data_IF_954218187149
#
_entry.id   IF_954218187149
#
_cell.length_a   1.000
_cell.length_b   1.000
_cell.length_c   1.000
_cell.angle_alpha   90.00
_cell.angle_beta   90.00
_cell.angle_gamma   90.00
#
_symmetry.space_group_name_H-M   'P 1'
#
loop_
_entity.id
_entity.type
_entity.pdbx_description
1 polymer ?
#
# COMPACT_ATOMS: atom_id res chain seq x y z
N UNK A 1 7.33 8.73 -81.17
CA UNK A 1 8.61 9.73 -80.40
C UNK A 1 7.97 11.36 -79.80
N UNK A 2 7.73 11.44 -78.18
CA UNK A 2 8.68 10.97 -77.05
C UNK A 2 8.49 10.80 -76.11
N UNK A 3 8.38 9.46 -75.32
CA UNK A 3 9.66 9.27 -74.26
C UNK A 3 9.06 9.66 -72.82
N UNK A 4 8.82 8.45 -72.25
CA UNK A 4 9.61 8.09 -70.44
C UNK A 4 9.54 8.56 -69.23
N UNK A 5 9.14 8.74 -68.41
CA UNK A 5 9.92 8.54 -67.07
C UNK A 5 11.03 8.70 -66.58
N UNK A 6 10.46 8.85 -65.08
CA UNK A 6 11.63 8.99 -63.98
C UNK A 6 12.07 10.50 -63.44
N UNK A 7 12.12 10.96 -62.79
CA UNK A 7 13.01 11.14 -61.33
C UNK A 7 12.78 11.76 -59.94
N UNK A 8 12.55 10.99 -58.49
CA UNK A 8 12.49 11.92 -57.24
C UNK A 8 13.66 12.97 -57.25
N UNK A 9 13.95 13.58 -56.57
CA UNK A 9 14.35 13.76 -54.83
C UNK A 9 13.76 14.41 -53.89
N UNK A 10 13.85 13.74 -52.63
CA UNK A 10 13.48 14.94 -51.34
C UNK A 10 15.16 15.15 -50.79
N UNK A 11 15.23 16.39 -50.38
CA UNK A 11 14.81 16.54 -49.13
C UNK A 11 14.69 18.28 -48.16
N UNK A 12 14.37 17.89 -47.08
CA UNK A 12 14.54 18.77 -45.90
C UNK A 12 14.82 20.48 -45.82
N UNK A 13 13.71 20.76 -45.18
CA UNK A 13 14.37 21.83 -43.29
C UNK A 13 12.84 21.78 -43.09
N UNK A 14 12.94 21.76 -41.96
CA UNK A 14 12.78 22.72 -40.86
C UNK A 14 12.29 23.95 -40.29
N UNK A 15 11.10 24.45 -39.97
CA UNK A 15 11.28 24.89 -38.67
C UNK A 15 9.59 25.13 -37.72
N UNK A 16 9.27 24.25 -37.02
CA UNK A 16 8.30 24.29 -35.93
C UNK A 16 8.96 25.12 -34.64
N UNK A 17 7.51 25.94 -35.17
CA UNK A 17 8.20 27.18 -33.63
C UNK A 17 8.04 26.59 -31.97
N UNK A 18 9.33 27.17 -32.07
CA UNK A 18 9.58 26.28 -30.54
C UNK A 18 8.89 27.45 -29.58
N UNK A 19 7.89 27.22 -27.87
CA UNK A 19 8.06 27.82 -27.23
C UNK A 19 8.74 27.86 -26.26
N UNK A 20 8.99 28.80 -25.49
CA UNK A 20 10.06 28.29 -24.51
C UNK A 20 9.80 27.67 -23.45
N UNK A 21 10.38 26.54 -23.12
CA UNK A 21 10.23 25.85 -21.79
C UNK A 21 10.82 26.44 -20.75
N UNK A 22 10.18 26.64 -19.55
CA UNK A 22 11.04 27.35 -18.20
C UNK A 22 10.78 26.09 -17.84
N UNK A 23 12.11 25.33 -17.68
CA UNK A 23 12.73 24.45 -16.89
C UNK A 23 12.94 24.67 -15.50
N UNK A 24 11.47 24.70 -14.44
CA UNK A 24 11.56 25.38 -13.22
C UNK A 24 12.07 23.47 -12.46
N UNK A 25 13.32 23.34 -12.32
CA UNK A 25 13.74 22.46 -11.37
C UNK A 25 13.36 22.62 -9.70
N UNK A 26 12.73 21.98 -9.58
CA UNK A 26 11.56 21.81 -8.67
C UNK A 26 11.31 19.79 -8.01
N UNK A 27 11.47 19.43 -6.54
CA UNK A 27 12.11 18.98 -5.70
C UNK A 27 11.14 17.64 -5.63
N UNK A 28 11.08 16.26 -6.42
CA UNK A 28 10.95 15.12 -6.48
C UNK A 28 9.16 15.09 -6.21
N UNK A 29 7.91 15.31 -7.24
CA UNK A 29 6.74 15.72 -6.80
C UNK A 29 7.06 14.12 -6.57
N UNK A 30 6.04 14.13 -5.44
CA UNK A 30 5.77 12.54 -4.77
C UNK A 30 4.66 11.77 -6.26
N UNK A 31 4.76 11.31 -6.44
CA UNK A 31 4.29 9.94 -7.71
C UNK A 31 2.63 10.12 -7.52
N UNK A 32 1.68 10.32 -7.80
CA UNK A 32 0.17 10.22 -7.65
C UNK A 32 -0.21 8.85 -7.03
N UNK A 33 -0.95 8.72 -6.22
CA UNK A 33 -1.08 7.23 -5.46
C UNK A 33 -1.73 6.29 -6.84
N UNK A 34 -2.41 7.00 -7.42
CA UNK A 34 -2.86 6.26 -8.77
C UNK A 34 -2.33 5.47 -9.70
N UNK A 35 -0.83 6.38 -9.72
CA UNK A 35 0.30 5.97 -10.34
C UNK A 35 0.84 4.67 -10.24
N UNK A 36 1.12 3.94 -11.52
CA UNK A 36 1.82 2.64 -11.63
C UNK A 36 3.23 2.05 -11.01
N UNK A 37 3.49 1.95 -10.08
CA UNK A 37 4.78 1.65 -9.61
C UNK A 37 5.39 0.41 -10.99
N UNK A 38 6.32 0.47 -12.18
CA UNK A 38 6.03 -0.40 -13.34
C UNK A 38 7.00 -1.68 -12.68
N UNK A 39 7.94 -1.29 -11.69
CA UNK A 39 8.34 -2.22 -11.38
C UNK A 39 8.18 -3.49 -10.23
N UNK A 40 6.81 -2.86 -9.87
CA UNK A 40 5.94 -4.04 -8.69
C UNK A 40 4.35 -4.75 -9.14
N UNK A 41 4.30 -5.59 -8.93
CA UNK A 41 2.98 -6.23 -9.42
C UNK A 41 2.29 -6.52 -7.91
N UNK A 42 1.32 -6.33 -8.02
CA UNK A 42 0.36 -6.39 -6.65
C UNK A 42 -0.35 -7.65 -7.03
N UNK A 43 -0.73 -8.48 -6.05
CA UNK A 43 -1.75 -9.49 -5.74
C UNK A 43 -2.65 -9.90 -4.68
N UNK A 44 -2.93 -10.09 -5.37
CA UNK A 44 -4.65 -10.60 -4.35
C UNK A 44 -5.46 -11.95 -3.90
N UNK A 45 -5.63 -12.70 -2.91
CA UNK A 45 -5.81 -13.81 -2.53
C UNK A 45 -5.05 -15.24 -2.14
N UNK A 46 -3.95 -13.90 -1.76
CA UNK A 46 -2.78 -15.07 -0.82
C UNK A 46 -3.35 -15.12 0.58
N UNK A 47 -4.20 -15.24 1.38
CA UNK A 47 -4.72 -15.25 2.70
C UNK A 47 -4.50 -16.73 2.88
N UNK A 48 -3.83 -17.76 2.11
CA UNK A 48 -3.48 -18.67 2.62
C UNK A 48 -2.26 -19.31 2.45
N UNK A 49 -1.38 -18.31 1.84
CA UNK A 49 0.47 -18.49 1.48
C UNK A 49 1.14 -17.97 2.45
N UNK A 50 2.26 -18.76 2.37
CA UNK A 50 3.31 -18.30 3.66
C UNK A 50 4.17 -17.60 2.78
N UNK A 51 5.15 -16.80 2.76
CA UNK A 51 6.15 -15.95 1.96
C UNK A 51 6.49 -16.86 1.72
N UNK A 52 7.33 -18.17 2.23
CA UNK A 52 7.85 -19.45 1.38
C UNK A 52 7.01 -20.04 0.10
N UNK A 53 5.94 -19.92 0.21
CA UNK A 53 4.99 -20.27 -0.58
C UNK A 53 5.22 -19.31 -2.14
N UNK A 54 4.74 -17.80 -1.31
CA UNK A 54 4.87 -17.14 -2.29
C UNK A 54 5.71 -17.56 -3.51
N UNK A 55 6.85 -16.83 -2.45
CA UNK A 55 8.28 -17.21 -3.39
C UNK A 55 8.60 -18.34 -4.41
N UNK A 56 8.17 -19.80 -3.82
CA UNK A 56 8.60 -20.68 -4.46
C UNK A 56 7.36 -20.76 -5.71
N UNK A 57 6.42 -20.08 -5.54
CA UNK A 57 4.98 -19.94 -6.60
C UNK A 57 5.62 -19.19 -8.06
N UNK A 58 6.46 -18.58 -7.50
CA UNK A 58 7.09 -17.21 -8.46
C UNK A 58 8.21 -17.52 -9.10
N UNK A 59 8.81 -18.34 -8.57
CA UNK A 59 10.09 -19.20 -9.00
C UNK A 59 10.00 -20.27 -9.98
N UNK A 60 8.38 -20.69 -9.61
CA UNK A 60 8.27 -21.76 -10.70
C UNK A 60 7.76 -21.19 -12.25
N UNK A 61 7.74 -20.14 -12.36
CA UNK A 61 7.40 -19.46 -13.62
C UNK A 61 8.41 -18.23 -13.59
N UNK A 62 9.04 -17.87 -12.90
CA UNK A 62 9.93 -16.91 -13.16
C UNK A 62 11.34 -17.24 -12.35
N UNK A 63 12.01 -18.15 -12.53
CA UNK A 63 13.38 -18.78 -12.10
C UNK A 63 14.42 -17.60 -12.40
N UNK A 64 14.48 -16.91 -13.23
CA UNK A 64 15.33 -16.05 -13.48
C UNK A 64 15.72 -15.41 -12.59
N UNK A 65 14.68 -14.37 -11.43
CA UNK A 65 14.65 -13.10 -11.14
C UNK A 65 13.91 -13.39 -9.71
N UNK A 66 14.49 -13.19 -8.67
CA UNK A 66 14.18 -13.23 -7.48
C UNK A 66 12.82 -11.75 -7.09
N UNK A 67 12.24 -11.80 -5.93
CA UNK A 67 11.34 -10.70 -5.89
C UNK A 67 11.37 -10.04 -4.62
N UNK A 68 11.16 -8.80 -4.23
CA UNK A 68 10.89 -8.89 -2.54
C UNK A 68 9.57 -8.56 -2.62
N UNK A 69 8.92 -9.11 -1.23
CA UNK A 69 7.31 -9.11 -0.78
C UNK A 69 7.20 -8.08 0.20
N UNK A 70 6.68 -7.09 -0.30
CA UNK A 70 5.83 -6.34 0.25
C UNK A 70 4.57 -6.19 1.23
N UNK A 71 4.32 -6.66 2.01
CA UNK A 71 2.83 -6.86 2.65
C UNK A 71 2.44 -5.81 2.76
N UNK A 72 0.94 -5.79 2.14
CA UNK A 72 0.05 -4.58 2.43
C UNK A 72 -1.00 -4.72 3.56
N UNK A 73 -1.42 -6.15 3.41
CA UNK A 73 -2.45 -6.71 4.59
C UNK A 73 -2.54 -8.13 4.33
N UNK A 74 -3.23 -9.07 5.06
CA UNK A 74 -3.55 -10.25 5.04
C UNK A 74 -3.73 -10.96 4.01
N UNK A 75 -3.97 -10.60 2.98
CA UNK A 75 -4.99 -10.95 1.73
C UNK A 75 -4.10 -10.14 0.61
N UNK A 76 -2.94 -9.71 0.51
CA UNK A 76 -2.62 -8.76 -0.77
C UNK A 76 -1.21 -8.38 0.00
N UNK A 77 -0.56 -8.62 -1.33
CA UNK A 77 1.50 -8.16 -1.21
C UNK A 77 1.70 -7.89 -2.98
N UNK A 78 2.39 -6.92 -2.57
CA UNK A 78 3.69 -6.42 -3.91
C UNK A 78 4.55 -6.94 -4.02
N UNK A 79 4.78 -7.91 -4.83
CA UNK A 79 5.82 -8.77 -5.89
C UNK A 79 6.69 -7.52 -6.25
N UNK A 80 8.00 -7.34 -5.77
CA UNK A 80 9.14 -6.02 -6.10
C UNK A 80 9.96 -6.59 -7.03
N UNK A 81 10.25 -6.09 -8.27
CA UNK A 81 11.58 -6.98 -9.25
C UNK A 81 12.09 -5.82 -9.34
N UNK A 82 13.72 -6.14 -9.84
CA UNK A 82 15.10 -5.08 -10.01
C UNK A 82 14.16 -3.97 -10.89
N UNK A 83 13.76 -4.16 -12.31
CA UNK A 83 13.54 -3.50 -12.92
C UNK A 83 11.95 -3.58 -13.79
N UNK A 84 11.51 -2.38 -14.55
CA UNK A 84 10.09 -2.35 -15.65
C UNK A 84 10.46 -4.00 -16.01
N UNK A 85 11.33 -4.10 -16.84
CA UNK A 85 10.82 -5.43 -17.82
C UNK A 85 10.81 -6.75 -17.47
N UNK A 86 11.61 -6.43 -16.29
CA UNK A 86 11.35 -8.14 -15.08
C UNK A 86 10.13 -8.11 -14.63
N UNK A 87 9.62 -6.96 -14.52
CA UNK A 87 8.40 -6.93 -13.55
C UNK A 87 7.41 -7.25 -14.84
N UNK A 88 7.45 -6.57 -15.38
CA UNK A 88 6.65 -6.82 -17.28
C UNK A 88 6.89 -8.36 -17.87
N UNK A 89 7.53 -8.87 -17.73
CA UNK A 89 7.92 -10.48 -18.68
C UNK A 89 7.05 -11.61 -17.11
N UNK A 90 7.40 -10.97 -15.96
CA UNK A 90 6.87 -11.83 -14.79
C UNK A 90 5.44 -11.53 -14.76
N UNK A 91 4.56 -10.75 -15.28
CA UNK A 91 3.27 -10.80 -15.15
C UNK A 91 2.81 -11.67 -16.57
N UNK A 92 3.23 -11.41 -17.69
CA UNK A 92 2.83 -11.88 -18.69
C UNK A 92 3.13 -13.21 -18.10
N UNK A 93 4.17 -14.34 -17.52
CA UNK A 93 4.31 -15.75 -16.99
C UNK A 93 3.42 -15.95 -15.93
N UNK A 94 3.12 -15.21 -15.39
CA UNK A 94 2.18 -15.55 -14.08
C UNK A 94 0.49 -15.71 -14.41
N UNK A 95 0.38 -14.83 -15.30
CA UNK A 95 -1.38 -14.91 -15.57
C UNK A 95 -1.97 -15.81 -16.59
N UNK A 96 -2.56 -16.58 -16.17
CA UNK A 96 -3.31 -17.20 -16.85
C UNK A 96 -4.37 -18.08 -18.02
N UNK A 97 -4.24 -16.68 -18.50
CA UNK A 97 -4.71 -16.47 -20.02
C UNK A 97 -4.11 -15.17 -20.77
N UNK A 98 -3.63 -15.97 -21.89
CA UNK A 98 -2.93 -15.02 -22.54
C UNK A 98 -3.79 -14.09 -23.16
N UNK A 99 -3.35 -12.47 -22.98
CA UNK A 99 -3.40 -11.70 -23.51
C UNK A 99 -3.28 -10.36 -24.81
N UNK A 100 -4.10 -10.73 -25.40
CA UNK A 100 -4.01 -9.66 -26.76
C UNK A 100 -3.77 -8.30 -26.96
N UNK A 101 -4.76 -7.59 -25.86
CA UNK A 101 -4.19 -6.20 -25.78
C UNK A 101 -3.81 -5.73 -24.37
N UNK A 102 -2.58 -5.19 -23.74
CA UNK A 102 -2.65 -4.98 -22.69
C UNK A 102 -2.93 -3.89 -22.02
N UNK A 103 -3.81 -3.62 -20.87
CA UNK A 103 -4.00 -2.64 -19.83
C UNK A 103 -3.76 -2.66 -19.17
N UNK A 104 -2.63 -1.67 -18.64
CA UNK A 104 -1.45 -1.95 -18.04
C UNK A 104 -2.64 -1.55 -16.48
N UNK A 105 -3.64 -1.12 -16.43
CA UNK A 105 -4.36 -1.21 -15.36
C UNK A 105 -5.52 -1.93 -14.88
N UNK A 106 -5.47 -2.88 -15.78
CA UNK A 106 -6.57 -4.23 -15.70
C UNK A 106 -5.52 -4.99 -14.48
N UNK A 107 -6.46 -6.29 -14.03
CA UNK A 107 -6.43 -6.66 -13.07
C UNK A 107 -6.63 -8.18 -13.92
N UNK A 108 -5.57 -9.21 -13.81
CA UNK A 108 -6.07 -10.17 -14.44
C UNK A 108 -5.86 -11.35 -13.82
N UNK A 109 -6.75 -13.30 -14.11
CA UNK A 109 -6.33 -13.80 -12.99
C UNK A 109 -4.84 -14.77 -13.04
N UNK A 110 -4.54 -14.56 -12.07
CA UNK A 110 -3.08 -15.78 -12.08
C UNK A 110 -3.14 -17.01 -12.21
N UNK A 111 -2.48 -17.85 -12.74
CA UNK A 111 -2.01 -19.46 -12.91
C UNK A 111 -2.15 -20.06 -11.69
N UNK A 112 -3.55 -20.72 -11.39
CA UNK A 112 -3.02 -22.00 -9.91
C UNK A 112 -2.33 -22.03 -9.36
N UNK A 113 -2.05 -21.96 -7.89
CA UNK A 113 -0.71 -22.35 -7.21
C UNK A 113 -0.70 -23.80 -6.81
N UNK A 114 0.32 -24.46 -7.43
CA UNK A 114 0.13 -26.16 -7.53
C UNK A 114 0.14 -26.66 -6.14
N UNK A 115 0.56 -26.12 -4.86
CA UNK A 115 0.54 -26.10 -3.24
C UNK A 115 -0.87 -25.80 -3.12
N UNK A 116 -1.61 -24.84 -3.84
CA UNK A 116 -3.16 -24.60 -3.14
C UNK A 116 -3.67 -24.20 -4.58
N UNK A 117 -4.66 -25.02 -5.01
CA UNK A 117 -4.83 -25.10 -6.40
C UNK A 117 -6.17 -24.45 -6.39
N UNK A 118 -6.85 -24.80 -5.19
CA UNK A 118 -8.62 -24.36 -4.66
C UNK A 118 -8.49 -22.68 -5.12
N UNK A 119 -7.70 -22.25 -4.41
CA UNK A 119 -7.48 -20.31 -3.91
C UNK A 119 -7.21 -19.47 -5.84
N UNK A 120 -8.20 -18.57 -5.94
CA UNK A 120 -7.68 -17.83 -6.89
C UNK A 120 -7.56 -16.69 -6.63
N UNK A 121 -6.19 -16.14 -7.34
CA UNK A 121 -5.71 -15.28 -6.95
C UNK A 121 -5.69 -13.82 -8.71
N UNK A 122 -5.64 -12.91 -8.17
CA UNK A 122 -5.32 -11.70 -8.89
C UNK A 122 -4.05 -11.07 -9.11
N UNK A 123 -4.06 -10.58 -10.15
CA UNK A 123 -2.56 -9.77 -10.30
C UNK A 123 -2.64 -8.57 -11.50
N UNK A 124 -2.10 -7.47 -11.09
CA UNK A 124 -2.03 -6.24 -11.54
C UNK A 124 -0.32 -5.57 -11.30
N UNK A 125 -0.40 -4.58 -12.06
CA UNK A 125 0.80 -3.40 -11.97
C UNK A 125 0.04 -2.97 -10.28
N UNK A 126 1.49 -2.65 -9.35
CA UNK A 126 1.20 -2.06 -8.58
C UNK A 126 0.96 -0.62 -8.18
N UNK A 127 0.16 -0.23 -7.77
CA UNK A 127 -0.30 1.45 -7.74
C UNK A 127 0.69 2.14 -6.22
N UNK A 128 1.31 3.38 -6.73
CA UNK A 128 1.96 3.65 -4.81
C UNK A 128 1.00 4.02 -4.22
N UNK A 129 -0.12 3.99 -4.49
CA UNK A 129 -1.29 3.41 -3.30
C UNK A 129 -1.20 2.01 -2.75
N UNK A 130 -0.19 1.34 -3.02
CA UNK A 130 -0.35 -0.34 -2.99
C UNK A 130 0.54 -0.21 -1.45
N UNK A 131 0.59 0.50 -0.22
CA UNK A 131 1.30 0.02 0.48
C UNK A 131 0.48 -0.26 1.77
N UNK A 132 1.24 -0.65 2.46
CA UNK A 132 0.84 -1.09 4.31
C UNK A 132 0.25 0.12 4.54
N UNK A 133 -0.74 0.44 5.28
CA UNK A 133 -1.81 1.62 5.29
C UNK A 133 -1.18 1.43 7.30
N UNK A 134 -0.33 3.08 7.49
CA UNK A 134 -0.34 3.59 8.36
C UNK A 134 -1.27 2.92 9.72
N UNK A 135 -0.26 2.63 11.04
CA UNK A 135 -1.12 1.92 12.06
C UNK A 135 -1.94 0.69 11.42
N UNK A 136 -1.68 0.15 10.69
CA UNK A 136 -1.73 -1.39 10.33
C UNK A 136 -2.23 -2.03 11.55
N UNK A 137 -1.01 -1.97 12.42
CA UNK A 137 -1.31 -3.16 13.77
C UNK A 137 -2.07 -2.99 14.87
N UNK A 138 -3.28 -1.53 14.61
CA UNK A 138 -4.47 -1.16 15.31
C UNK A 138 -5.09 -2.01 14.46
N UNK A 139 -5.57 -2.67 13.35
CA UNK A 139 -6.88 -3.08 13.13
C UNK A 139 -6.31 -5.04 12.24
N UNK A 140 -4.92 -5.02 11.45
CA UNK A 140 -4.56 -6.21 11.81
C UNK A 140 -4.90 -7.02 12.57
N UNK A 141 -5.58 -8.23 12.59
CA UNK A 141 -6.13 -9.57 13.13
C UNK A 141 -4.91 -10.10 14.04
N UNK A 142 -3.60 -9.97 13.27
CA UNK A 142 -2.53 -11.18 14.10
C UNK A 142 -2.13 -10.02 15.70
N UNK A 143 -2.49 -8.35 14.94
CA UNK A 143 -1.97 -7.88 16.12
C UNK A 143 -2.99 -7.52 17.14
N UNK A 144 -4.18 -8.01 16.60
CA UNK A 144 -4.94 -7.95 17.54
C UNK A 144 -4.98 -9.02 18.68
N UNK A 145 -4.93 -10.47 17.90
CA UNK A 145 -4.77 -11.40 18.89
C UNK A 145 -3.72 -11.78 19.41
N UNK A 146 -2.21 -11.41 19.22
CA UNK A 146 -0.83 -11.79 19.90
C UNK A 146 -0.10 -10.81 20.48
N UNK A 147 -0.49 -9.00 20.38
CA UNK A 147 -0.37 -8.24 20.93
C UNK A 147 0.37 -7.45 19.93
N UNK A 148 0.73 -5.78 20.44
CA UNK A 148 1.75 -4.99 19.71
C UNK A 148 3.05 -5.28 20.58
N UNK A 149 3.83 -5.88 19.74
CA UNK A 149 5.47 -5.87 20.99
C UNK A 149 5.91 -4.76 21.07
N UNK A 150 5.88 -3.41 20.20
CA UNK A 150 6.00 -2.14 20.93
C UNK A 150 5.16 -1.45 21.93
N UNK A 151 3.92 -2.03 22.38
CA UNK A 151 3.73 -1.42 23.43
C UNK A 151 4.15 -1.78 24.68
N UNK A 152 5.01 -3.17 24.52
CA UNK A 152 5.62 -3.16 26.20
C UNK A 152 6.56 -2.17 26.21
N UNK A 153 7.34 -1.62 25.54
CA UNK A 153 8.73 -0.61 26.06
C UNK A 153 7.82 0.46 26.67
N UNK A 154 7.10 1.60 25.81
CA UNK A 154 6.38 2.61 26.44
C UNK A 154 5.83 2.46 27.94
N UNK A 155 5.80 0.75 28.39
CA UNK A 155 5.42 0.91 29.56
C UNK A 155 6.31 0.82 30.83
N UNK A 156 7.58 0.75 30.32
CA UNK A 156 9.03 0.41 31.25
C UNK A 156 8.73 2.23 31.88
N UNK A 157 8.30 2.51 33.22
CA UNK A 157 8.65 3.48 34.26
C UNK A 157 9.89 3.68 34.50
N UNK A 158 10.74 4.73 33.81
CA UNK A 158 12.14 4.68 34.33
C UNK A 158 12.09 4.55 35.80
N UNK A 159 12.87 3.60 35.93
CA UNK A 159 13.21 3.98 37.83
C UNK A 159 13.78 4.95 38.27
N UNK A 160 12.65 5.96 38.46
CA UNK A 160 12.98 7.03 39.56
C UNK A 160 12.97 6.11 40.89
N UNK A 161 14.33 5.75 41.39
CA UNK A 161 14.88 5.57 42.57
C UNK A 161 14.30 6.91 43.56
N UNK A 162 13.00 6.61 44.30
CA UNK A 162 12.80 7.53 45.49
C UNK A 162 13.13 6.35 46.68
N UNK A 163 13.72 7.39 47.36
CA UNK A 163 13.41 6.66 48.91
C UNK A 163 12.34 6.51 49.98
N UNK A 164 12.14 5.40 50.26
CA UNK A 164 10.64 5.05 51.03
C UNK A 164 10.63 6.16 51.85
N UNK A 165 9.14 7.09 51.82
CA UNK A 165 8.78 7.19 53.01
C UNK A 165 7.18 6.61 52.58
N UNK A 166 6.42 6.44 53.60
CA UNK A 166 5.41 5.58 54.14
C UNK A 166 4.36 7.37 54.30
N UNK A 167 3.33 7.00 54.29
CA UNK A 167 2.01 8.02 54.87
C UNK A 167 1.25 8.93 53.51
N UNK A 168 0.18 8.91 54.07
CA UNK A 168 -0.69 10.08 53.97
C UNK A 168 -1.79 9.77 52.05
N UNK A 169 -2.50 9.68 52.27
CA UNK A 169 -3.99 9.85 51.52
C UNK A 169 -3.85 10.20 49.94
N UNK A 170 -5.41 9.12 49.36
CA UNK A 170 -5.98 9.25 48.64
C UNK A 170 -5.61 10.76 47.80
N UNK A 171 -5.24 11.46 47.17
CA UNK A 171 -5.27 12.77 46.47
C UNK A 171 -6.10 12.03 44.57
N UNK A 172 -7.11 12.22 44.71
CA UNK A 172 -7.06 11.28 43.20
C UNK A 172 -6.31 12.92 42.06
N UNK A 173 -5.37 12.18 41.28
CA UNK A 173 -4.53 12.99 40.18
C UNK A 173 -5.41 13.72 39.29
N UNK A 174 -5.69 14.99 39.28
CA UNK A 174 -6.68 15.83 38.61
C UNK A 174 -6.22 15.58 37.27
N UNK A 175 -5.14 14.98 36.57
CA UNK A 175 -4.76 14.48 34.93
C UNK A 175 -5.71 13.32 34.97
N UNK A 176 -5.76 12.43 35.54
CA UNK A 176 -6.61 11.63 35.47
C UNK A 176 -7.84 12.16 34.70
N UNK A 177 -8.70 12.60 35.34
CA UNK A 177 -9.88 12.78 34.95
C UNK A 177 -9.64 14.00 33.20
N UNK A 178 -8.92 14.23 32.95
CA UNK A 178 -9.18 14.95 31.65
C UNK A 178 -8.88 14.13 30.75
N UNK A 179 -7.81 13.24 31.07
CA UNK A 179 -7.00 12.66 29.56
C UNK A 179 -7.83 11.19 29.44
N UNK A 180 -8.77 11.18 30.20
CA UNK A 180 -9.99 9.59 29.39
C UNK A 180 -8.97 8.31 30.24
N UNK A 181 -9.54 7.16 30.37
CA UNK A 181 -9.27 6.10 30.26
C UNK A 181 -8.15 5.65 29.51
N UNK A 182 -7.07 4.79 29.69
CA UNK A 182 -5.99 4.11 28.94
C UNK A 182 -6.76 3.52 27.52
N UNK A 183 -6.31 3.72 26.48
CA UNK A 183 -6.40 2.72 25.45
C UNK A 183 -6.80 1.23 25.67
N UNK A 184 -5.80 0.82 26.93
CA UNK A 184 -5.76 -0.90 27.35
C UNK A 184 -6.77 -1.20 28.29
N UNK A 185 -7.72 0.19 28.77
CA UNK A 185 -8.83 -0.31 29.58
C UNK A 185 -10.03 -0.21 28.43
N UNK A 186 -9.81 -0.07 27.52
CA UNK A 186 -11.36 0.66 26.34
C UNK A 186 -11.27 -1.13 25.75
N UNK A 187 -12.93 -0.99 25.67
CA UNK A 187 -13.36 -2.46 24.67
C UNK A 187 -12.94 -2.22 23.36
N UNK A 188 -13.02 -3.37 22.71
CA UNK A 188 -12.89 -3.38 20.69
C UNK A 188 -13.66 -1.85 20.24
N UNK A 189 -15.05 -2.25 20.98
CA UNK A 189 -16.39 -1.37 20.09
C UNK A 189 -15.63 0.28 20.50
N UNK A 190 -15.37 0.45 21.66
CA UNK A 190 -14.93 1.83 22.26
C UNK A 190 -13.64 2.37 21.27
N UNK A 191 -12.86 1.43 21.34
CA UNK A 191 -11.62 2.17 20.33
C UNK A 191 -11.75 2.26 19.20
N UNK A 192 -13.03 1.12 18.14
CA UNK A 192 -13.18 1.64 17.21
C UNK A 192 -13.80 2.97 17.18
N UNK A 193 -14.87 3.35 18.09
CA UNK A 193 -15.34 4.73 18.00
C UNK A 193 -14.75 5.87 18.81
N UNK A 194 -13.60 5.80 19.43
CA UNK A 194 -12.77 6.71 19.52
C UNK A 194 -11.57 7.24 18.46
N UNK A 195 -11.44 6.18 17.35
CA UNK A 195 -10.61 6.52 16.33
C UNK A 195 -10.77 8.09 15.92
N UNK A 196 -9.63 8.34 15.41
CA UNK A 196 -9.68 10.08 15.04
C UNK A 196 -10.80 10.16 13.45
N UNK A 197 -11.17 8.97 12.69
CA UNK A 197 -11.70 8.80 11.41
C UNK A 197 -13.23 8.99 12.24
N UNK A 198 -13.59 8.12 13.17
CA UNK A 198 -14.66 8.29 13.70
C UNK A 198 -15.48 9.41 14.36
N UNK A 199 -14.03 10.25 15.03
CA UNK A 199 -13.95 11.39 15.60
C UNK A 199 -14.76 12.57 14.08
N UNK A 200 -13.87 12.85 12.98
CA UNK A 200 -14.30 13.24 11.86
C UNK A 200 -15.41 13.10 11.73
N UNK A 201 -16.09 12.05 11.62
CA UNK A 201 -17.28 11.73 11.21
C UNK A 201 -18.60 12.42 12.03
N UNK A 202 -17.85 11.95 13.37
CA UNK A 202 -18.74 12.74 14.10
C UNK A 202 -18.92 14.16 13.94
N UNK A 203 -18.01 14.88 14.28
CA UNK A 203 -17.74 16.24 14.05
C UNK A 203 -18.68 16.88 12.80
N UNK A 204 -18.39 15.94 11.29
CA UNK A 204 -18.81 16.67 10.03
C UNK A 204 -20.71 16.07 10.53
N UNK A 205 -20.93 15.60 10.61
CA UNK A 205 -22.61 14.99 11.13
C UNK A 205 -23.13 16.28 11.81
N UNK A 206 -22.26 16.83 12.74
CA UNK A 206 -23.26 17.74 14.09
C UNK A 206 -23.02 18.89 12.98
N UNK A 207 -22.19 19.25 12.47
CA UNK A 207 -21.66 20.52 11.56
C UNK A 207 -23.22 20.24 10.54
N UNK A 208 -23.33 19.52 9.64
CA UNK A 208 -24.98 19.33 9.35
C UNK A 208 -25.96 19.21 9.45
N UNK A 209 -26.34 18.55 10.60
CA UNK A 209 -26.97 19.25 11.39
C UNK A 209 -27.65 20.55 12.44
N UNK A 210 -26.94 20.96 12.45
CA UNK A 210 -26.61 22.20 12.36
C UNK A 210 -26.93 23.71 11.49
N UNK A 211 -27.00 22.93 10.41
CA UNK A 211 -27.37 23.74 8.95
C UNK A 211 -28.82 23.21 8.50
N UNK A 212 -29.17 22.32 8.90
CA UNK A 212 -30.78 21.99 9.04
C UNK A 212 -31.96 22.49 9.81
N UNK A 213 -31.40 23.04 10.70
CA UNK A 213 -31.93 23.78 12.54
C UNK A 213 -32.20 25.40 12.09
N UNK A 214 -31.72 25.84 11.21
CA UNK A 214 -31.52 27.40 10.45
C UNK A 214 -32.37 27.39 9.74
#
# INVERSE_FOLDING_TARGET
MDIEEHNAPIPEDRIPTESPTIVNENPAEEPDDLALRKTALHVSGVDFMSEAQIKEFVSTYVPEHECVIEWINDNECNLVFPDEDVARRALYLLISEPISEFDDYAEHPMKPCPSLPSSSYQIRYARYKDKKVKSAHLYSRYYLFHGDPHEKDRSSPSQRNSPENEDTKEVSNPLRKRIGPKVSQLSLLERISASPAAERKRRRNRRLKKKSDT
#
